data_IF_824529018530
#
_entry.id   IF_824529018530
#
_cell.length_a   1.000
_cell.length_b   1.000
_cell.length_c   1.000
_cell.angle_alpha   90.00
_cell.angle_beta   90.00
_cell.angle_gamma   90.00
#
_symmetry.space_group_name_H-M   'P 1'
#
loop_
_entity.id
_entity.type
_entity.pdbx_description
1 polymer ?
#
# COMPACT_ATOMS: atom_id res chain seq x y z
N UNK A 1 27.09 -15.86 -8.88
CA UNK A 1 28.23 -16.63 -7.93
C UNK A 1 27.46 -16.91 -6.66
N UNK A 2 27.35 -17.54 -5.31
CA UNK A 2 26.93 -17.11 -4.07
C UNK A 2 28.21 -16.23 -3.61
N UNK A 3 27.33 -15.54 -2.43
CA UNK A 3 25.60 -15.37 -1.90
C UNK A 3 25.07 -14.81 -3.14
N UNK A 4 23.68 -15.19 -3.01
CA UNK A 4 22.54 -14.21 -3.84
C UNK A 4 21.70 -13.51 -2.54
N UNK A 5 21.41 -12.48 -2.81
CA UNK A 5 20.97 -11.19 -1.70
C UNK A 5 20.59 -9.76 -2.90
N UNK A 6 18.74 -9.25 -2.00
CA UNK A 6 18.92 -8.40 -2.72
C UNK A 6 19.66 -7.25 -2.96
N UNK A 7 19.84 -6.87 -3.70
CA UNK A 7 20.71 -5.42 -3.95
C UNK A 7 20.43 -4.23 -4.85
N UNK A 8 20.80 -3.12 -4.84
CA UNK A 8 20.54 -2.08 -5.64
C UNK A 8 20.79 -1.97 -6.80
N UNK A 9 20.09 -1.98 -8.12
CA UNK A 9 20.26 -2.17 -9.52
C UNK A 9 20.81 -0.92 -10.16
N UNK A 10 21.03 -0.70 -11.03
CA UNK A 10 21.93 1.13 -11.73
C UNK A 10 20.62 1.88 -11.61
N UNK A 11 19.36 1.74 -11.77
CA UNK A 11 18.12 2.79 -11.86
C UNK A 11 18.08 3.41 -10.20
N UNK A 12 18.64 2.89 -9.20
CA UNK A 12 18.83 3.26 -7.89
C UNK A 12 20.08 4.45 -7.56
N UNK A 13 20.99 4.63 -8.71
CA UNK A 13 21.83 5.08 -8.53
C UNK A 13 22.24 6.54 -9.50
N UNK A 14 22.64 7.50 -8.75
CA UNK A 14 22.99 8.77 -9.32
C UNK A 14 22.20 9.53 -10.17
N UNK A 15 21.93 10.39 -11.25
CA UNK A 15 20.89 10.84 -11.87
C UNK A 15 19.53 9.61 -12.21
N UNK A 16 20.10 8.21 -12.13
CA UNK A 16 18.99 7.41 -12.91
C UNK A 16 17.90 7.76 -11.81
N UNK A 17 17.99 7.74 -10.63
CA UNK A 17 17.06 7.49 -9.02
C UNK A 17 16.14 8.41 -9.38
N UNK A 18 16.45 9.65 -10.01
CA UNK A 18 15.30 11.19 -10.39
C UNK A 18 14.73 10.19 -11.40
N UNK A 19 14.77 10.02 -12.58
CA UNK A 19 13.94 9.28 -13.77
C UNK A 19 13.80 8.30 -13.60
N UNK A 20 14.08 7.66 -12.67
CA UNK A 20 12.72 6.26 -12.47
C UNK A 20 11.96 6.29 -11.18
N UNK A 21 11.75 7.52 -11.31
CA UNK A 21 11.22 7.48 -9.60
C UNK A 21 10.11 8.95 -9.39
N UNK A 22 8.73 8.67 -8.87
CA UNK A 22 8.16 10.14 -8.96
C UNK A 22 8.16 10.50 -7.21
N UNK A 23 7.64 11.33 -7.06
CA UNK A 23 7.28 12.18 -5.74
C UNK A 23 5.81 12.45 -5.87
N UNK A 24 4.88 12.13 -4.81
CA UNK A 24 3.50 12.59 -5.21
C UNK A 24 3.31 13.83 -3.92
N UNK A 25 2.22 14.50 -4.83
CA UNK A 25 2.25 16.11 -4.47
C UNK A 25 0.84 16.50 -4.51
N UNK A 26 0.11 17.03 -3.24
CA UNK A 26 -0.71 17.80 -3.70
C UNK A 26 -1.03 18.54 -4.80
N UNK A 27 -1.81 18.73 -5.65
CA UNK A 27 -2.28 19.80 -6.84
C UNK A 27 -1.98 21.34 -6.34
N UNK A 28 -2.10 21.92 -5.32
CA UNK A 28 -1.69 22.87 -4.75
C UNK A 28 -0.68 23.00 -4.81
N UNK A 29 0.65 21.65 -3.90
CA UNK A 29 1.68 22.22 -4.05
C UNK A 29 2.58 22.27 -5.41
N UNK A 30 2.21 21.51 -6.16
CA UNK A 30 2.85 21.78 -8.12
C UNK A 30 2.50 22.76 -8.13
N UNK A 31 0.70 22.91 -8.45
CA UNK A 31 0.12 24.99 -9.04
C UNK A 31 1.37 25.59 -8.47
N UNK A 32 1.98 25.63 -7.11
CA UNK A 32 2.67 26.75 -6.49
C UNK A 32 3.97 26.23 -6.64
N UNK A 33 4.25 25.55 -7.16
CA UNK A 33 6.09 25.22 -7.38
C UNK A 33 6.54 24.92 -6.71
N UNK A 34 6.10 24.38 -5.69
CA UNK A 34 6.54 23.64 -4.57
C UNK A 34 8.44 22.70 -4.98
N UNK A 35 8.07 21.74 -5.78
CA UNK A 35 8.95 20.84 -6.14
C UNK A 35 10.09 22.18 -6.75
N UNK A 36 10.16 22.96 -7.60
CA UNK A 36 11.19 23.62 -8.19
C UNK A 36 11.94 24.28 -7.04
N UNK A 37 10.96 25.01 -5.99
CA UNK A 37 11.55 25.72 -5.07
C UNK A 37 12.28 24.78 -4.06
N UNK A 38 12.03 23.87 -3.92
CA UNK A 38 13.00 22.63 -2.81
C UNK A 38 13.73 22.06 -3.82
N UNK A 39 14.18 22.37 -5.08
CA UNK A 39 15.14 22.05 -5.91
C UNK A 39 14.89 20.13 -6.14
N UNK A 40 13.67 19.71 -6.23
CA UNK A 40 13.39 18.21 -6.13
C UNK A 40 14.20 17.67 -8.17
N UNK A 41 14.56 16.70 -7.56
CA UNK A 41 15.08 16.02 -9.31
C UNK A 41 14.16 15.13 -10.00
N UNK A 42 13.46 14.68 -9.09
CA UNK A 42 12.22 13.32 -9.15
C UNK A 42 11.45 14.38 -9.46
N UNK A 43 10.67 13.59 -10.79
CA UNK A 43 9.39 13.83 -11.57
C UNK A 43 8.03 14.00 -10.52
N UNK A 44 7.76 15.20 -9.76
CA UNK A 44 6.62 15.54 -9.05
C UNK A 44 5.27 15.23 -9.90
N UNK A 45 4.05 14.13 -9.26
CA UNK A 45 2.99 14.33 -9.97
C UNK A 45 2.35 14.71 -8.66
N UNK A 46 0.68 15.53 -9.20
CA UNK A 46 -0.22 16.06 -8.34
C UNK A 46 -1.28 14.00 -8.06
N UNK A 47 -1.62 13.99 -6.88
CA UNK A 47 -2.67 13.64 -6.44
C UNK A 47 -3.86 13.93 -6.60
N UNK A 48 -4.62 12.67 -7.62
CA UNK A 48 -6.18 13.45 -8.20
C UNK A 48 -7.26 12.26 -7.67
N UNK A 49 -8.22 12.61 -8.03
CA UNK A 49 -9.32 11.54 -7.51
C UNK A 49 -9.35 10.80 -6.04
N UNK A 50 -9.22 11.61 -5.25
CA UNK A 50 -9.15 10.77 -4.15
C UNK A 50 -10.73 11.26 -3.24
N UNK A 51 -11.59 12.21 -3.93
CA UNK A 51 -12.86 12.28 -3.11
C UNK A 51 -14.15 11.63 -4.07
N UNK A 52 -14.05 11.52 -4.92
CA UNK A 52 -14.59 10.36 -5.71
C UNK A 52 -14.76 8.97 -5.21
N UNK A 53 -13.94 8.16 -4.88
CA UNK A 53 -13.12 6.50 -5.17
C UNK A 53 -14.35 6.69 -3.67
N UNK A 54 -15.20 4.92 -4.01
CA UNK A 54 -16.07 4.45 -3.08
C UNK A 54 -15.79 3.02 -2.97
N UNK A 55 -16.32 2.32 -1.99
CA UNK A 55 -15.54 1.02 -2.04
C UNK A 55 -15.98 0.13 -3.23
N UNK A 56 -17.21 0.39 -3.47
CA UNK A 56 -17.70 -0.19 -5.55
C UNK A 56 -16.39 0.14 -6.37
N UNK A 57 -15.21 1.07 -5.90
CA UNK A 57 -13.90 1.17 -6.75
C UNK A 57 -13.15 0.24 -6.58
N UNK A 58 -13.03 -0.43 -5.45
CA UNK A 58 -12.17 -1.60 -4.81
C UNK A 58 -11.89 -2.88 -6.09
N UNK A 59 -11.43 -2.81 -6.97
CA UNK A 59 -11.24 -4.02 -7.52
C UNK A 59 -10.79 -5.42 -6.79
N UNK A 60 -11.73 -6.32 -6.92
CA UNK A 60 -11.78 -7.62 -6.71
C UNK A 60 -11.66 -7.83 -5.16
N UNK A 61 -12.69 -6.49 -4.33
CA UNK A 61 -12.69 -6.27 -3.05
C UNK A 61 -13.41 -4.88 -2.12
N UNK A 62 -14.57 -4.90 -3.33
CA UNK A 62 -16.15 -4.27 -3.29
C UNK A 62 -17.03 -4.63 -2.14
N UNK A 63 -17.41 -6.04 -1.68
CA UNK A 63 -18.86 -6.07 -0.90
C UNK A 63 -18.46 -5.12 0.28
N UNK A 64 -19.67 -4.88 0.12
CA UNK A 64 -19.52 -3.85 1.48
C UNK A 64 -21.06 -4.59 2.55
N UNK A 65 -20.81 -5.57 3.31
CA UNK A 65 -21.73 -6.26 4.27
C UNK A 65 -22.11 -5.40 5.56
N UNK A 66 -23.31 -5.49 5.82
CA UNK A 66 -24.11 -5.30 6.90
C UNK A 66 -22.93 -5.87 8.23
N UNK A 67 -22.46 -4.80 9.10
CA UNK A 67 -21.39 -5.59 9.81
C UNK A 67 -22.05 -5.19 11.46
N UNK A 68 -21.89 -6.48 12.37
CA UNK A 68 -22.67 -6.76 13.87
C UNK A 68 -21.37 -6.60 14.76
N UNK A 69 -21.23 -5.96 15.76
CA UNK A 69 -20.06 -6.74 16.89
C UNK A 69 -21.06 -6.19 18.07
N UNK A 70 -20.48 -7.79 18.45
CA UNK A 70 -21.45 -7.38 20.73
C UNK A 70 -20.96 -7.15 20.93
N UNK A 71 -21.21 -6.34 21.97
CA UNK A 71 -19.89 -5.14 23.07
C UNK A 71 -19.73 -6.13 24.05
N UNK A 72 -20.28 -7.24 24.56
CA UNK A 72 -19.96 -7.72 25.89
C UNK A 72 -19.27 -9.13 25.24
N UNK A 73 -19.41 -9.91 24.07
CA UNK A 73 -18.64 -11.36 23.84
C UNK A 73 -17.33 -10.97 22.36
N UNK A 74 -17.71 -9.78 21.72
CA UNK A 74 -17.05 -9.28 21.07
C UNK A 74 -17.34 -10.21 19.28
N UNK A 75 -18.24 -10.97 19.78
CA UNK A 75 -18.76 -11.55 17.98
C UNK A 75 -18.95 -10.60 17.05
N UNK A 76 -18.45 -10.88 15.93
CA UNK A 76 -18.22 -10.22 14.47
C UNK A 76 -19.24 -10.97 13.77
N UNK A 77 -20.28 -10.28 13.25
CA UNK A 77 -21.33 -10.84 11.95
C UNK A 77 -20.95 -9.76 10.65
N UNK A 78 -21.30 -10.72 9.94
CA UNK A 78 -20.98 -9.86 8.64
C UNK A 78 -22.62 -10.33 8.05
N UNK A 79 -23.51 -9.67 7.48
CA UNK A 79 -25.00 -10.33 7.26
C UNK A 79 -25.43 -11.36 8.09
N UNK A 80 -25.28 -10.90 9.18
CA UNK A 80 -26.06 -12.12 10.15
C UNK A 80 -25.01 -13.27 10.50
N UNK A 81 -24.05 -13.44 9.32
CA UNK A 81 -23.13 -14.61 9.75
C UNK A 81 -21.94 -14.54 10.17
N UNK A 82 -21.73 -15.32 11.47
CA UNK A 82 -20.46 -15.31 12.78
C UNK A 82 -19.27 -15.51 11.91
N UNK A 83 -18.94 -14.28 11.77
CA UNK A 83 -16.99 -14.31 11.19
C UNK A 83 -16.31 -15.12 12.71
N UNK A 84 -15.97 -16.18 12.11
CA UNK A 84 -14.54 -17.13 13.39
C UNK A 84 -14.02 -17.51 12.23
N UNK A 85 -12.46 -17.83 12.75
CA UNK A 85 -11.59 -18.65 12.27
C UNK A 85 -10.34 -19.13 13.56
N UNK A 86 -10.16 -20.38 13.53
CA UNK A 86 -9.13 -20.90 14.07
C UNK A 86 -7.89 -20.46 14.31
N UNK A 87 -6.48 -20.13 14.65
CA UNK A 87 -5.62 -19.80 14.66
C UNK A 87 -4.78 -20.73 13.77
N UNK A 88 -3.97 -20.21 12.85
CA UNK A 88 -3.44 -20.98 12.37
C UNK A 88 -1.69 -21.42 13.09
N UNK A 89 -1.30 -22.76 13.36
CA UNK A 89 0.03 -22.88 13.84
C UNK A 89 1.00 -22.84 13.24
N UNK A 90 0.82 -22.87 11.37
CA UNK A 90 1.91 -22.73 11.01
C UNK A 90 1.50 -21.99 9.30
N UNK A 91 2.41 -21.33 9.18
CA UNK A 91 1.81 -20.74 7.26
C UNK A 91 2.77 -21.33 6.49
N UNK A 92 2.52 -20.59 5.27
CA UNK A 92 3.52 -20.78 4.14
C UNK A 92 3.77 -19.79 4.24
N UNK A 93 4.90 -19.77 2.85
CA UNK A 93 6.31 -18.55 3.17
C UNK A 93 6.85 -18.08 4.18
N UNK A 94 7.27 -18.95 5.04
CA UNK A 94 7.52 -18.67 6.91
C UNK A 94 9.08 -19.39 6.62
N UNK A 95 9.12 -19.66 7.46
CA UNK A 95 10.19 -20.62 7.67
C UNK A 95 11.29 -21.39 6.58
N UNK A 96 10.31 -21.92 5.77
CA UNK A 96 11.60 -22.35 4.32
C UNK A 96 11.97 -21.53 3.55
N UNK A 97 11.94 -19.91 3.92
CA UNK A 97 12.36 -19.34 2.95
C UNK A 97 13.23 -18.07 3.71
N UNK A 98 13.41 -18.45 4.85
CA UNK A 98 13.83 -17.24 5.98
C UNK A 98 15.30 -17.81 6.54
N UNK A 99 16.12 -17.68 6.67
CA UNK A 99 17.45 -17.99 7.31
C UNK A 99 16.86 -17.66 8.96
N UNK A 100 16.02 -16.55 9.25
CA UNK A 100 15.88 -15.73 10.60
C UNK A 100 14.55 -15.44 10.53
#
# INVERSE_FOLDING_TARGET
>A
PQPVHYRPMFGAFGPAIAATSLTFVSQAALDAGVPATLGLRRRAVAVKGTRSVTKSDMVLNDYAPVMEVDSQTYEVRADGMLLTCEPAEVLPLAQRYYLF
#
